data_IF_658273698107
#
_entry.id   IF_658273698107
#
_cell.length_a   1.000
_cell.length_b   1.000
_cell.length_c   1.000
_cell.angle_alpha   90.00
_cell.angle_beta   90.00
_cell.angle_gamma   90.00
#
_symmetry.space_group_name_H-M   'P 1'
#
loop_
_entity.id
_entity.type
_entity.pdbx_description
1 polymer ?
#
# COMPACT_ATOMS: atom_id res chain seq x y z
N UNK A 1 -8.29 8.16 9.32
CA UNK A 1 -8.52 7.04 8.14
C UNK A 1 -7.70 5.92 8.46
N UNK A 2 -6.34 6.31 9.47
CA UNK A 2 -5.95 4.78 10.06
C UNK A 2 -7.01 3.48 10.78
N UNK A 3 -8.25 3.96 11.08
CA UNK A 3 -9.20 3.12 11.60
C UNK A 3 -9.88 2.97 10.11
N UNK A 4 -10.85 3.90 9.36
CA UNK A 4 -11.57 3.54 8.63
C UNK A 4 -11.35 2.96 7.01
N UNK A 5 -10.21 3.21 7.12
CA UNK A 5 -9.15 2.63 5.54
C UNK A 5 -9.18 1.41 6.05
N UNK A 6 -8.18 0.72 6.93
CA UNK A 6 -8.57 -0.84 7.14
C UNK A 6 -9.73 -1.09 7.33
N UNK A 7 -10.57 -0.89 8.15
CA UNK A 7 -11.97 -1.80 8.59
C UNK A 7 -12.62 -1.61 6.92
N UNK A 8 -12.31 -0.62 5.60
CA UNK A 8 -13.02 -0.79 4.46
C UNK A 8 -12.69 -1.87 3.84
N UNK A 9 -11.21 -2.12 3.79
CA UNK A 9 -10.78 -3.11 2.97
C UNK A 9 -11.21 -4.14 3.87
N UNK A 10 -11.08 -4.49 5.21
CA UNK A 10 -11.03 -5.80 5.63
C UNK A 10 -12.52 -6.22 5.82
N UNK A 11 -13.03 -5.53 5.71
CA UNK A 11 -15.14 -5.81 5.31
C UNK A 11 -15.09 -6.13 3.73
N UNK A 12 -14.18 -5.49 3.00
CA UNK A 12 -14.67 -5.67 1.57
C UNK A 12 -13.74 -6.83 1.12
N UNK A 13 -12.55 -7.46 1.92
CA UNK A 13 -12.39 -8.70 1.53
C UNK A 13 -13.31 -9.88 2.32
N UNK A 14 -13.51 -9.56 3.76
CA UNK A 14 -14.36 -10.63 4.29
C UNK A 14 -15.62 -10.66 3.64
N UNK A 15 -16.38 -9.32 3.11
CA UNK A 15 -17.43 -10.18 1.73
C UNK A 15 -17.25 -10.85 0.84
N UNK A 16 -16.19 -10.31 -0.02
CA UNK A 16 -15.75 -11.36 -1.31
C UNK A 16 -15.59 -12.76 -1.23
N UNK A 17 -15.04 -13.16 0.50
CA UNK A 17 -14.93 -14.70 0.97
C UNK A 17 -16.00 -15.21 1.23
N UNK A 18 -17.04 -14.46 1.99
CA UNK A 18 -18.06 -15.22 2.97
C UNK A 18 -19.83 -14.51 2.32
N UNK A 19 -19.44 -13.78 1.10
CA UNK A 19 -20.69 -13.55 0.59
C UNK A 19 -21.85 -12.88 2.18
N UNK A 20 -21.66 -12.90 3.03
CA UNK A 20 -21.77 -11.73 4.26
C UNK A 20 -22.63 -11.15 4.62
N UNK A 21 -23.77 -9.95 4.01
CA UNK A 21 -24.16 -8.65 3.74
C UNK A 21 -23.93 -7.93 4.97
N UNK A 22 -23.57 -8.45 5.86
CA UNK A 22 -22.74 -7.62 6.90
C UNK A 22 -22.11 -6.76 6.90
N UNK A 23 -20.40 -7.52 6.21
CA UNK A 23 -19.29 -7.08 5.98
C UNK A 23 -19.16 -6.66 4.61
N UNK A 24 -20.74 -6.34 3.37
CA UNK A 24 -20.85 -5.34 2.58
C UNK A 24 -21.27 -4.20 3.23
N UNK A 25 -22.37 -4.01 4.01
CA UNK A 25 -22.73 -2.71 4.61
C UNK A 25 -21.86 -2.32 5.46
N UNK A 26 -20.60 -2.45 5.68
CA UNK A 26 -19.45 -1.81 6.88
C UNK A 26 -18.53 -1.24 5.81
N UNK A 27 -18.17 -2.63 4.68
CA UNK A 27 -17.11 -1.93 3.42
C UNK A 27 -18.39 -0.56 2.92
N UNK A 28 -19.53 -0.68 2.74
CA UNK A 28 -19.92 0.48 1.97
C UNK A 28 -19.98 1.46 2.46
N UNK A 29 -20.50 1.53 3.87
CA UNK A 29 -20.57 2.52 4.67
C UNK A 29 -19.24 3.38 4.86
N UNK A 30 -17.86 2.42 5.49
CA UNK A 30 -16.83 2.61 5.60
C UNK A 30 -16.26 3.82 4.18
N UNK A 31 -16.36 3.11 2.65
CA UNK A 31 -16.25 3.95 1.61
C UNK A 31 -16.85 5.27 1.38
N UNK A 32 -18.44 5.69 1.89
CA UNK A 32 -19.52 6.29 1.58
C UNK A 32 -18.57 7.53 2.86
N UNK A 33 -18.39 7.16 4.10
CA UNK A 33 -17.50 7.56 4.77
C UNK A 33 -16.23 8.80 3.91
N UNK A 34 -15.31 8.03 3.56
CA UNK A 34 -14.29 8.52 3.01
C UNK A 34 -14.29 9.11 2.07
N UNK A 35 -15.28 9.06 0.73
CA UNK A 35 -15.63 10.06 -0.09
C UNK A 35 -16.36 10.87 0.24
N UNK A 36 -17.30 10.79 1.51
CA UNK A 36 -18.08 12.39 1.78
C UNK A 36 -17.38 13.07 3.13
N UNK A 37 -16.64 12.74 3.78
CA UNK A 37 -15.86 13.45 4.34
C UNK A 37 -14.25 13.64 4.49
N UNK A 38 -13.66 12.68 3.70
CA UNK A 38 -12.06 12.56 3.53
C UNK A 38 -11.22 12.94 2.18
N UNK A 39 -11.92 12.76 1.49
CA UNK A 39 -11.85 12.59 0.17
C UNK A 39 -11.88 13.80 -0.60
N UNK A 40 -10.75 14.96 -0.70
CA UNK A 40 -11.04 16.16 -1.47
C UNK A 40 -11.05 16.50 -3.20
N UNK A 41 -11.23 15.07 -3.95
CA UNK A 41 -11.01 15.04 -5.19
C UNK A 41 -9.79 15.01 -5.94
N UNK A 42 -8.62 14.75 -4.99
CA UNK A 42 -6.98 14.40 -5.23
C UNK A 42 -6.41 13.73 -4.38
N UNK A 43 -6.88 14.28 -2.99
CA UNK A 43 -6.57 12.79 -2.02
C UNK A 43 -7.50 12.87 -1.13
N UNK A 44 -7.26 11.96 -0.37
CA UNK A 44 -7.44 11.34 1.15
C UNK A 44 -6.89 12.01 2.24
N UNK A 45 -7.71 12.83 3.12
CA UNK A 45 -7.24 13.77 3.87
C UNK A 45 -7.28 12.48 5.85
N UNK A 46 -6.61 13.02 6.78
CA UNK A 46 -6.59 12.06 7.38
C UNK A 46 -7.83 11.73 8.45
N UNK A 47 -8.09 13.18 8.76
CA UNK A 47 -9.34 12.73 9.41
C UNK A 47 -10.32 14.07 9.75
N UNK A 48 -10.96 14.03 10.60
CA UNK A 48 -12.16 15.18 10.62
C UNK A 48 -12.39 15.61 12.52
N UNK A 49 -12.57 16.52 12.71
CA UNK A 49 -12.60 17.00 13.98
C UNK A 49 -14.01 16.67 14.98
N UNK A 50 -13.93 15.85 15.88
CA UNK A 50 -15.29 15.55 16.14
C UNK A 50 -16.59 16.81 16.98
N UNK A 51 -15.90 17.95 16.82
CA UNK A 51 -16.77 18.57 16.99
C UNK A 51 -17.47 19.59 15.88
N UNK A 52 -16.68 19.93 14.68
CA UNK A 52 -16.71 20.62 13.66
C UNK A 52 -17.14 19.81 12.28
N UNK A 53 -16.44 18.65 12.31
CA UNK A 53 -16.87 17.10 11.54
C UNK A 53 -15.84 18.05 10.12
N UNK A 54 -15.05 19.16 10.44
CA UNK A 54 -13.97 19.49 9.41
C UNK A 54 -12.92 18.58 9.53
N UNK A 55 -12.64 18.29 8.05
CA UNK A 55 -11.37 17.64 7.80
C UNK A 55 -10.16 18.13 8.56
N UNK A 56 -8.96 16.86 8.93
CA UNK A 56 -8.10 17.66 9.09
C UNK A 56 -7.21 18.52 7.76
N UNK A 57 -6.39 19.57 7.76
CA UNK A 57 -6.25 19.58 6.34
C UNK A 57 -4.53 20.01 6.55
N UNK A 58 -4.13 19.79 7.64
CA UNK A 58 -2.45 19.46 8.30
C UNK A 58 -1.86 18.21 8.26
N UNK A 59 -1.14 18.25 7.00
CA UNK A 59 -0.08 16.78 6.61
C UNK A 59 -1.08 15.65 6.43
N UNK A 60 -1.65 15.62 5.15
CA UNK A 60 -1.66 14.53 4.80
C UNK A 60 -0.84 13.15 4.50
N UNK A 61 -1.11 12.06 4.79
CA UNK A 61 -0.24 10.85 4.66
C UNK A 61 -0.21 10.27 3.23
N UNK A 62 0.54 9.39 3.17
CA UNK A 62 0.36 8.73 1.73
C UNK A 62 -0.48 7.50 1.67
N UNK A 63 0.22 7.15 3.33
CA UNK A 63 -0.83 5.37 3.94
C UNK A 63 -2.16 5.62 3.99
N UNK A 64 -3.02 6.90 3.64
CA UNK A 64 -3.93 7.23 3.51
C UNK A 64 -4.58 6.82 2.41
N UNK A 65 -3.61 7.05 1.37
CA UNK A 65 -3.63 6.92 -0.06
C UNK A 65 -3.99 5.54 0.22
N UNK A 66 -2.68 4.98 0.44
CA UNK A 66 -2.82 3.44 0.14
C UNK A 66 -4.16 2.46 0.27
N UNK A 67 -4.95 2.73 2.05
CA UNK A 67 -5.90 2.24 2.56
C UNK A 67 -6.99 2.35 1.37
N UNK A 68 -7.04 3.73 0.78
CA UNK A 68 -8.41 3.98 -0.19
C UNK A 68 -8.23 3.50 -1.70
N UNK A 69 -6.90 3.60 -1.82
CA UNK A 69 -6.91 2.93 -3.32
C UNK A 69 -7.02 1.06 -3.11
N UNK A 70 -6.20 0.97 -1.88
CA UNK A 70 -6.57 -1.08 -1.97
C UNK A 70 -7.82 -1.43 -1.66
N UNK A 71 -8.90 -0.40 -0.80
CA UNK A 71 -9.98 -0.85 -0.75
C UNK A 71 -10.98 0.13 -1.44
N UNK A 72 -10.88 0.70 -2.19
CA UNK A 72 -11.34 1.07 -3.26
C UNK A 72 -11.64 0.51 -4.78
N UNK A 73 -10.44 -0.08 -5.29
CA UNK A 73 -10.06 -1.57 -5.64
C UNK A 73 -10.69 -2.93 -5.21
N UNK A 74 -10.72 -3.50 -4.20
CA UNK A 74 -11.35 -4.20 -3.73
C UNK A 74 -13.00 -4.18 -3.76
N UNK A 75 -13.21 -3.11 -3.65
CA UNK A 75 -14.89 -2.81 -3.39
C UNK A 75 -15.53 -3.07 -4.70
N UNK A 76 -14.36 -2.07 -5.47
CA UNK A 76 -15.04 -1.72 -6.96
C UNK A 76 -15.18 -3.15 -7.68
N UNK A 77 -14.12 -3.77 -7.73
CA UNK A 77 -13.96 -5.06 -8.24
C UNK A 77 -15.19 -6.38 -7.69
N UNK A 78 -15.50 -6.18 -6.45
CA UNK A 78 -16.14 -7.21 -5.55
C UNK A 78 -18.35 -6.71 -6.16
N UNK A 79 -17.89 -5.63 -6.39
CA UNK A 79 -19.56 -4.93 -6.49
C UNK A 79 -19.70 -4.86 -7.83
N UNK A 80 -18.03 -5.40 -8.68
CA UNK A 80 -18.75 -4.94 -10.63
C UNK A 80 -19.22 -3.31 -10.27
N UNK A 81 -18.55 -2.13 -10.08
CA UNK A 81 -19.18 -0.93 -9.92
C UNK A 81 -18.28 0.06 -10.88
N UNK A 82 -18.67 0.19 -11.72
CA UNK A 82 -18.37 1.20 -12.93
C UNK A 82 -17.89 2.36 -12.28
N UNK A 83 -18.84 3.44 -11.19
CA UNK A 83 -18.49 4.60 -10.80
C UNK A 83 -17.36 4.36 -10.22
N UNK A 84 -16.81 3.74 -8.69
CA UNK A 84 -15.77 3.25 -8.29
C UNK A 84 -14.14 3.20 -9.30
N UNK A 85 -14.93 1.82 -9.86
CA UNK A 85 -13.55 2.24 -10.95
C UNK A 85 -13.24 3.23 -11.98
N UNK A 86 -14.26 4.31 -11.88
CA UNK A 86 -13.84 5.50 -12.47
C UNK A 86 -12.87 6.56 -11.51
N UNK A 87 -13.82 6.49 -10.13
CA UNK A 87 -13.16 7.04 -9.38
C UNK A 87 -11.55 6.95 -8.92
N UNK A 88 -11.66 5.29 -9.00
CA UNK A 88 -10.08 4.96 -9.13
C UNK A 88 -8.87 5.22 -10.07
N UNK A 89 -9.43 5.53 -10.92
CA UNK A 89 -8.89 6.13 -12.28
C UNK A 89 -8.52 7.47 -12.41
N UNK A 90 -9.46 8.10 -11.74
CA UNK A 90 -8.96 9.29 -11.42
C UNK A 90 -8.54 9.97 -10.29
N UNK A 91 -8.44 9.35 -9.25
CA UNK A 91 -7.79 9.60 -7.92
C UNK A 91 -6.23 8.86 -8.15
N UNK A 92 -5.50 7.62 -8.75
CA UNK A 92 -4.75 7.17 -8.70
C UNK A 92 -3.73 7.89 -9.54
N UNK A 93 -3.47 9.13 -10.75
CA UNK A 93 -3.01 9.71 -10.97
C UNK A 93 -1.84 10.77 -10.36
N UNK A 94 -3.28 11.31 -9.47
CA UNK A 94 -3.12 12.49 -8.36
C UNK A 94 -2.26 12.21 -7.38
N UNK A 95 -2.87 11.05 -6.85
CA UNK A 95 -2.04 10.40 -5.62
C UNK A 95 -0.40 9.83 -5.90
N UNK A 96 -0.10 9.73 -6.83
CA UNK A 96 0.90 9.14 -7.20
C UNK A 96 1.96 10.50 -7.47
N UNK A 97 1.17 10.97 -7.97
CA UNK A 97 2.03 12.66 -8.15
C UNK A 97 2.27 13.75 -7.53
N UNK A 98 1.60 13.36 -6.32
CA UNK A 98 1.52 14.68 -5.14
C UNK A 98 2.91 14.57 -4.36
N UNK A 99 3.03 16.15 -4.58
CA UNK A 99 4.78 16.33 -4.37
C UNK A 99 4.99 16.08 -3.31
N UNK A 100 3.56 15.94 -1.96
CA UNK A 100 4.25 15.82 -0.40
C UNK A 100 4.81 14.69 -0.32
N UNK A 101 4.99 13.63 -1.29
CA UNK A 101 5.55 12.08 -1.09
C UNK A 101 6.16 11.68 -1.91
N UNK A 102 6.02 12.36 -2.98
CA UNK A 102 6.49 12.07 -4.81
C UNK A 102 7.51 13.24 -4.77
N UNK A 103 8.64 13.00 -5.40
CA UNK A 103 9.77 13.64 -6.23
C UNK A 103 9.13 13.75 -7.35
N UNK A 104 9.79 14.73 -8.00
CA UNK A 104 10.11 15.14 -9.63
C UNK A 104 10.07 13.97 -10.63
N UNK A 105 10.76 13.00 -10.08
CA UNK A 105 11.51 11.76 -10.73
C UNK A 105 10.79 10.76 -10.55
N UNK A 106 9.58 10.79 -10.01
CA UNK A 106 8.16 9.51 -9.32
C UNK A 106 8.61 9.37 -8.45
N UNK A 107 9.46 9.14 -7.49
CA UNK A 107 9.95 8.05 -7.00
C UNK A 107 9.31 8.64 -5.27
N UNK A 108 8.56 8.02 -4.26
CA UNK A 108 8.33 8.26 -3.73
C UNK A 108 8.93 8.40 -2.14
N UNK A 109 8.48 9.61 -1.47
CA UNK A 109 9.64 10.38 -0.71
C UNK A 109 9.24 10.50 0.89
N UNK A 110 8.33 9.73 1.47
CA UNK A 110 7.16 9.57 2.83
C UNK A 110 8.59 9.23 3.67
N UNK A 111 9.07 10.85 3.83
CA UNK A 111 10.20 10.84 5.04
C UNK A 111 9.45 11.24 6.47
N UNK A 112 8.14 12.01 6.69
CA UNK A 112 8.13 12.57 7.40
C UNK A 112 7.47 11.41 8.72
N UNK A 113 6.90 10.46 8.21
CA UNK A 113 6.61 9.30 9.36
C UNK A 113 7.33 8.70 10.29
N UNK A 114 8.28 9.34 11.30
CA UNK A 114 8.74 8.84 12.22
C UNK A 114 8.59 7.38 12.62
N UNK A 115 7.09 7.44 12.89
CA UNK A 115 6.39 6.19 13.57
C UNK A 115 5.94 5.23 12.20
N UNK A 116 6.21 5.70 10.77
CA UNK A 116 5.22 4.45 10.08
C UNK A 116 6.28 4.46 8.88
N UNK A 117 8.03 4.25 8.89
CA UNK A 117 8.77 4.30 8.00
C UNK A 117 8.40 3.17 6.93
N UNK A 118 7.53 1.85 7.40
CA UNK A 118 7.09 1.08 6.43
C UNK A 118 5.76 1.55 5.10
N UNK A 119 5.44 2.52 5.75
CA UNK A 119 4.10 3.06 5.03
C UNK A 119 4.33 2.93 3.76
N UNK A 120 5.37 2.98 3.71
CA UNK A 120 5.58 3.10 1.44
C UNK A 120 5.02 1.75 1.20
N UNK A 121 5.90 0.91 2.00
CA UNK A 121 5.67 -0.44 1.32
C UNK A 121 4.23 -0.97 1.32
N UNK A 122 2.97 -0.46 2.46
CA UNK A 122 1.83 -0.38 2.15
C UNK A 122 0.98 0.27 1.41
N UNK A 123 1.92 1.25 0.50
CA UNK A 123 1.59 1.95 -0.29
C UNK A 123 1.62 1.61 -1.61
N UNK A 124 2.83 0.90 -1.60
CA UNK A 124 2.95 0.06 -3.14
C UNK A 124 2.01 -1.17 -3.21
N UNK A 125 1.97 -2.05 -1.86
CA UNK A 125 1.29 -3.04 -1.84
C UNK A 125 -0.75 -2.70 -1.96
N UNK A 126 -0.71 -1.27 -1.79
CA UNK A 126 -2.04 -1.09 -2.26
C UNK A 126 -2.47 -0.50 -3.72
N UNK A 127 -1.55 0.06 -4.40
CA UNK A 127 -1.26 0.07 -5.86
C UNK A 127 -1.09 -1.41 -6.29
N UNK A 128 -0.29 -2.33 -6.39
CA UNK A 128 -0.24 -3.41 -6.63
C UNK A 128 -1.71 -4.22 -6.42
N UNK A 129 -2.32 -4.27 -5.49
CA UNK A 129 -3.82 -5.15 -5.62
C UNK A 129 -4.78 -4.21 -6.36
N UNK A 130 -4.62 -2.93 -6.64
CA UNK A 130 -5.27 -2.49 -7.57
C UNK A 130 -5.21 -2.75 -9.06
N UNK A 131 -4.14 -2.54 -9.59
CA UNK A 131 -3.36 -3.94 -10.82
C UNK A 131 -4.17 -4.93 -10.68
N UNK A 132 -3.74 -5.78 -9.64
CA UNK A 132 -4.44 -7.03 -10.01
C UNK A 132 -6.06 -7.02 -10.41
N UNK A 133 -6.69 -6.18 -9.88
CA UNK A 133 -8.10 -6.51 -9.97
C UNK A 133 -8.49 -5.68 -11.44
N UNK A 134 -7.63 -5.05 -12.56
CA UNK A 134 -7.24 -4.31 -13.25
C UNK A 134 -6.59 -4.63 -14.59
N UNK A 135 -6.82 -5.98 -14.69
CA UNK A 135 -5.99 -6.52 -15.80
C UNK A 135 -6.07 -5.85 -17.38
N UNK A 136 -4.80 -5.97 -17.66
CA UNK A 136 -5.08 -5.18 -19.44
C UNK A 136 -5.68 -3.78 -19.11
N UNK A 137 -5.39 -3.03 -18.15
CA UNK A 137 -6.15 -1.94 -18.52
C UNK A 137 -5.05 -0.85 -18.77
N UNK A 138 -5.42 0.40 -18.90
CA UNK A 138 -3.95 1.24 -18.98
C UNK A 138 -3.97 1.76 -17.07
N UNK A 139 -4.73 1.77 -16.50
CA UNK A 139 -4.31 1.84 -15.02
C UNK A 139 -3.55 0.77 -14.70
N UNK A 140 -3.46 -0.70 -14.90
CA UNK A 140 -2.67 -1.34 -14.58
C UNK A 140 -1.19 -1.48 -15.34
N UNK A 141 -1.18 -1.01 -16.41
CA UNK A 141 -0.07 -0.47 -17.00
C UNK A 141 0.52 1.10 -16.60
N UNK A 142 -0.15 2.04 -15.84
CA UNK A 142 0.06 2.52 -15.11
C UNK A 142 1.20 2.24 -14.29
N UNK A 143 -0.19 1.54 -13.30
CA UNK A 143 1.00 1.08 -11.99
C UNK A 143 1.74 0.06 -12.15
N UNK A 144 1.68 -0.66 -13.10
CA UNK A 144 3.08 -1.03 -13.16
C UNK A 144 4.33 -0.68 -14.03
N UNK A 145 4.39 0.72 -14.34
CA UNK A 145 5.22 1.80 -14.57
C UNK A 145 5.62 2.56 -13.35
N UNK A 146 4.99 3.31 -12.69
CA UNK A 146 4.99 3.64 -11.64
C UNK A 146 5.83 2.41 -10.64
N UNK A 147 5.61 1.42 -10.34
CA UNK A 147 6.16 0.13 -9.39
C UNK A 147 7.68 0.44 -10.08
N UNK A 148 7.78 0.19 -11.25
CA UNK A 148 9.08 -0.48 -11.96
C UNK A 148 10.16 0.79 -11.45
N UNK A 149 9.41 2.34 -11.58
CA UNK A 149 10.21 3.46 -10.98
C UNK A 149 10.69 3.05 -10.21
N UNK A 150 9.62 3.45 -9.08
CA UNK A 150 10.79 2.52 -7.90
C UNK A 150 11.55 1.57 -7.22
N UNK A 151 11.08 0.51 -8.04
CA UNK A 151 12.31 -0.79 -8.31
C UNK A 151 13.56 -0.38 -8.39
N UNK A 152 13.44 0.27 -9.95
CA UNK A 152 14.79 0.73 -9.81
C UNK A 152 15.60 1.65 -9.00
N UNK A 153 14.78 3.11 -8.32
CA UNK A 153 15.27 3.32 -7.34
C UNK A 153 15.80 3.10 -6.13
N UNK A 154 15.35 1.69 -5.81
CA UNK A 154 15.78 0.93 -4.35
C UNK A 154 16.53 0.14 -4.65
N UNK A 155 16.69 -0.15 -6.31
CA UNK A 155 18.34 -0.88 -6.03
C UNK A 155 19.65 -0.32 -6.65
N UNK A 156 19.04 0.98 -7.42
CA UNK A 156 20.32 1.99 -7.46
C UNK A 156 20.58 2.68 -6.29
N UNK A 157 19.81 3.71 -5.18
CA UNK A 157 19.90 4.11 -4.76
C UNK A 157 20.00 3.69 -3.00
N UNK A 158 19.10 3.02 -2.53
CA UNK A 158 18.69 3.02 -1.62
C UNK A 158 19.40 1.42 -0.89
N UNK A 159 19.69 0.64 -1.68
CA UNK A 159 20.35 -0.92 -1.47
C UNK A 159 21.86 -0.61 -0.67
N UNK A 160 22.28 -1.19 0.58
CA UNK A 160 23.40 -1.03 0.72
C UNK A 160 24.39 -1.82 -0.39
N UNK A 161 25.84 -1.22 -0.16
CA UNK A 161 26.63 -1.37 -0.86
C UNK A 161 27.66 -3.09 -0.86
N UNK A 162 28.09 -3.62 -1.43
CA UNK A 162 28.82 -5.05 -1.66
C UNK A 162 30.05 -4.48 -0.60
N UNK A 163 30.10 -5.42 0.45
CA UNK A 163 29.67 -7.14 -0.26
C UNK A 163 28.22 -6.82 0.76
N UNK A 164 27.92 -6.00 1.52
CA UNK A 164 26.78 -6.63 2.65
C UNK A 164 25.46 -6.04 1.83
N UNK A 165 24.73 -5.93 0.61
CA UNK A 165 23.77 -5.60 -0.38
C UNK A 165 22.69 -6.11 0.18
N UNK A 166 22.55 -6.59 0.95
CA UNK A 166 20.93 -7.58 1.27
C UNK A 166 20.01 -6.39 2.41
N UNK A 167 20.48 -5.50 2.53
CA UNK A 167 19.63 -4.21 3.45
C UNK A 167 19.28 -2.97 2.96
N UNK A 168 18.55 -2.35 3.00
CA UNK A 168 17.56 -1.12 2.17
C UNK A 168 17.66 0.33 3.44
N UNK A 169 17.69 1.24 3.01
CA UNK A 169 17.45 2.22 3.52
C UNK A 169 16.39 3.24 3.48
N UNK A 170 16.11 3.67 4.50
CA UNK A 170 14.58 4.19 4.47
C UNK A 170 14.01 5.21 3.41
N UNK A 171 15.57 5.73 2.81
CA UNK A 171 15.39 6.65 1.64
C UNK A 171 15.36 6.44 0.43
N UNK A 172 14.24 5.89 -0.60
CA UNK A 172 14.66 5.57 -1.90
C UNK A 172 15.31 6.89 -2.65
N UNK A 173 15.21 7.39 -2.43
CA UNK A 173 16.10 8.59 -3.34
C UNK A 173 17.85 8.44 -2.80
N UNK A 174 18.01 7.47 -1.61
CA UNK A 174 19.48 7.35 -1.47
C UNK A 174 19.50 8.50 -0.23
N UNK A 175 20.79 8.55 0.24
CA UNK A 175 21.85 7.42 0.18
C UNK A 175 21.93 5.66 0.32
N UNK A 176 22.48 5.11 -0.56
CA UNK A 176 22.39 3.48 -0.23
C UNK A 176 23.01 3.25 1.57
N UNK A 177 22.34 2.25 1.88
CA UNK A 177 21.93 2.07 3.50
C UNK A 177 23.34 2.08 3.94
N UNK A 178 23.78 2.62 4.77
CA UNK A 178 25.12 1.82 6.08
C UNK A 178 24.77 1.04 6.62
N UNK A 179 23.51 1.05 7.40
CA UNK A 179 23.42 -0.03 8.17
C UNK A 179 21.79 -0.97 8.30
N UNK A 180 21.34 -2.07 8.86
CA UNK A 180 20.42 -2.79 9.01
C UNK A 180 19.10 -1.87 9.57
N UNK A 181 18.00 -1.66 9.47
CA UNK A 181 16.83 -1.11 9.44
C UNK A 181 15.95 -1.77 8.75
N UNK A 182 15.50 -2.54 10.35
CA UNK A 182 13.87 -3.78 10.09
C UNK A 182 12.74 -2.84 9.40
N UNK A 183 12.78 -1.67 9.14
CA UNK A 183 11.14 -0.60 9.02
C UNK A 183 11.35 -0.59 7.96
N UNK A 184 12.83 -0.16 7.19
CA UNK A 184 13.46 0.12 6.04
C UNK A 184 13.65 -1.25 4.77
N UNK A 185 14.00 -2.58 5.76
CA UNK A 185 13.91 -3.73 4.95
C UNK A 185 12.10 -3.83 4.63
N UNK A 186 11.50 -3.90 5.48
CA UNK A 186 9.81 -4.47 5.43
C UNK A 186 9.44 -3.34 4.19
N UNK A 187 9.54 -2.09 4.39
CA UNK A 187 9.20 -1.11 3.30
C UNK A 187 9.20 -1.93 1.60
N UNK A 188 10.72 -1.86 1.64
CA UNK A 188 11.71 -2.92 0.58
C UNK A 188 11.14 -4.31 0.13
N UNK A 189 10.64 -4.93 0.99
CA UNK A 189 10.66 -6.45 0.74
C UNK A 189 8.76 -6.06 0.17
N UNK A 190 8.10 -5.16 0.42
CA UNK A 190 6.58 -4.95 -0.19
C UNK A 190 6.88 -4.78 -1.49
N UNK A 191 7.64 -3.89 -1.88
CA UNK A 191 7.73 -3.53 -2.87
C UNK A 191 8.33 -4.29 -3.98
N UNK A 192 9.61 -4.96 -3.54
CA UNK A 192 10.27 -6.34 -4.17
C UNK A 192 8.93 -7.61 -4.60
N UNK A 193 8.24 -7.87 -3.48
CA UNK A 193 7.56 -8.56 -4.16
C UNK A 193 6.17 -8.44 -4.70
N UNK A 194 5.78 -7.08 -5.04
CA UNK A 194 5.11 -6.21 -5.40
C UNK A 194 5.50 -6.57 -7.52
N UNK A 195 7.14 -6.42 -7.10
CA UNK A 195 7.79 -6.45 -8.57
C UNK A 195 7.72 -7.19 -9.11
N UNK A 196 7.82 -8.62 -8.13
CA UNK A 196 7.89 -9.85 -8.63
C UNK A 196 6.66 -10.69 -9.20
N UNK A 197 5.57 -9.83 -8.84
CA UNK A 197 4.32 -10.04 -9.20
C UNK A 197 3.76 -9.87 -10.68
N UNK A 198 4.53 -8.35 -10.90
CA UNK A 198 4.50 -8.39 -12.51
C UNK A 198 5.19 -8.99 -13.80
N UNK A 199 6.32 -10.17 -13.35
CA UNK A 199 6.78 -10.41 -14.12
C UNK A 199 5.59 -11.84 -14.74
N UNK A 200 5.09 -11.35 -15.59
CA UNK A 200 4.53 -13.00 -16.45
C UNK A 200 5.47 -14.13 -16.31
N UNK A 201 4.36 -15.17 -15.68
CA UNK A 201 5.42 -16.21 -16.01
C UNK A 201 6.01 -16.76 -17.21
N UNK A 202 7.00 -16.96 -17.02
CA UNK A 202 7.87 -17.84 -17.86
C UNK A 202 7.21 -19.26 -18.23
N UNK A 203 7.70 -19.64 -19.08
CA UNK A 203 6.44 -20.82 -18.78
C UNK A 203 7.26 -22.26 -18.83
N UNK A 204 7.66 -22.00 -17.95
CA UNK A 204 9.28 -23.07 -17.13
C UNK A 204 9.58 -23.09 -15.66
N UNK A 205 8.33 -22.34 -14.96
CA UNK A 205 8.77 -21.95 -13.21
C UNK A 205 7.05 -22.32 -12.79
N UNK A 206 7.22 -23.31 -12.22
CA UNK A 206 6.48 -23.68 -10.81
C UNK A 206 5.59 -23.08 -10.18
N UNK A 207 4.43 -22.90 -10.14
CA UNK A 207 3.97 -21.94 -9.07
C UNK A 207 4.09 -21.84 -7.46
N UNK A 208 4.93 -20.86 -7.07
CA UNK A 208 4.95 -20.74 -5.42
C UNK A 208 3.93 -20.07 -5.21
N UNK A 209 2.81 -20.34 -4.65
CA UNK A 209 1.36 -20.12 -4.01
C UNK A 209 2.04 -19.00 -3.11
N UNK A 210 1.78 -17.30 -3.44
CA UNK A 210 2.19 -16.63 -2.19
C UNK A 210 0.92 -16.11 -1.22
N UNK A 211 0.10 -16.86 -1.51
CA UNK A 211 -1.26 -16.54 -1.03
C UNK A 211 -1.42 -17.43 0.76
N UNK A 212 -0.21 -17.91 1.02
CA UNK A 212 0.32 -18.40 2.51
C UNK A 212 1.07 -17.38 3.94
N UNK A 213 1.88 -17.10 3.04
CA UNK A 213 2.87 -16.12 3.49
C UNK A 213 2.75 -15.03 4.56
N UNK A 214 2.01 -13.91 4.62
CA UNK A 214 1.52 -12.81 5.55
C UNK A 214 0.71 -13.07 6.70
N UNK A 215 0.02 -14.20 6.37
CA UNK A 215 -0.59 -15.07 7.82
C UNK A 215 0.53 -15.59 8.36
N UNK A 216 1.47 -16.52 8.14
CA UNK A 216 2.89 -17.01 8.75
C UNK A 216 3.86 -15.94 8.88
N UNK A 217 3.84 -15.37 8.31
CA UNK A 217 5.14 -14.19 8.95
C UNK A 217 4.19 -13.49 10.08
N UNK A 218 3.11 -13.17 10.34
CA UNK A 218 2.78 -12.26 11.41
C UNK A 218 2.98 -13.51 12.43
N UNK A 219 2.40 -14.63 11.98
CA UNK A 219 2.32 -16.08 13.53
C UNK A 219 3.99 -15.99 13.82
N UNK A 220 5.02 -16.16 13.11
CA UNK A 220 5.85 -16.49 13.46
C UNK A 220 6.86 -15.56 14.08
N UNK A 221 6.33 -13.97 13.74
CA UNK A 221 6.89 -13.17 14.37
C UNK A 221 6.56 -12.51 15.34
N UNK A 222 5.50 -13.30 15.57
CA UNK A 222 4.24 -12.79 16.81
C UNK A 222 5.46 -14.28 18.13
N UNK A 223 5.71 -15.28 17.62
CA UNK A 223 6.19 -16.54 18.41
C UNK A 223 7.45 -15.86 18.84
N UNK A 224 8.18 -15.32 17.98
CA UNK A 224 9.56 -15.01 18.12
C UNK A 224 9.55 -13.77 19.13
N UNK A 225 8.72 -12.83 19.43
CA UNK A 225 8.75 -12.28 20.33
C UNK A 225 8.31 -12.53 21.78
N UNK A 226 7.34 -13.65 22.07
CA UNK A 226 7.10 -14.43 23.41
C UNK A 226 7.98 -15.33 23.61
N UNK A 227 8.86 -15.84 22.81
CA UNK A 227 10.25 -16.65 23.44
C UNK A 227 11.59 -15.71 23.54
N UNK A 228 11.41 -14.59 23.54
CA UNK A 228 12.35 -13.85 24.17
C UNK A 228 12.14 -12.89 25.39
N UNK A 229 10.44 -12.98 25.78
CA UNK A 229 10.30 -12.44 26.91
C UNK A 229 10.53 -13.14 27.88
N UNK A 230 10.31 -14.77 27.83
CA UNK A 230 10.45 -15.60 28.64
C UNK A 230 12.22 -16.31 29.72
N UNK A 231 12.88 -15.45 28.65
CA UNK A 231 14.35 -15.77 28.71
C UNK A 231 15.27 -14.57 29.37
N UNK A 232 14.64 -14.09 30.19
CA UNK A 232 14.48 -12.50 30.88
C UNK A 232 14.14 -13.04 32.31
#
# INVERSE_FOLDING_TARGET
>A
MYTIGPMMILSAYLFEKTHNVTYQSVAQLSLDFIINHLWNGTIVLDGIYLDSCAAFDNAPSSVNQAWFVEGLAVWANVTQNDTLTAILNMALPTITTFPMWTTPDGVVNDQNEEFYQAVKGIYIRGLAEARMRNPGTDLARYIEAYINVQFNAVLDLSRAAAPNDNYYSRSWIGPPATSFDAYANIGALDLLNAAFSLVEPSTSVLRVFIFITTARLIQAQTFRQQLLYHYQ
#
